data_IF_729663971065
#
_entry.id   IF_729663971065
#
_cell.length_a   1.000
_cell.length_b   1.000
_cell.length_c   1.000
_cell.angle_alpha   90.00
_cell.angle_beta   90.00
_cell.angle_gamma   90.00
#
_symmetry.space_group_name_H-M   'P 1'
#
loop_
_entity.id
_entity.type
_entity.pdbx_description
1 polymer ?
#
# COMPACT_ATOMS: atom_id res chain seq x y z
N UNK A 1 12.44 -6.72 20.56
CA UNK A 1 11.33 -6.56 19.76
C UNK A 1 9.69 -6.08 21.23
N UNK A 2 9.69 -7.48 21.62
CA UNK A 2 8.60 -7.47 22.49
C UNK A 2 8.72 -6.30 23.95
N UNK A 3 9.93 -5.64 24.33
CA UNK A 3 10.53 -5.03 25.46
C UNK A 3 10.09 -3.90 24.98
N UNK A 4 10.55 -3.16 23.62
CA UNK A 4 9.97 -2.14 23.46
C UNK A 4 8.58 -1.13 23.24
N UNK A 5 8.26 -2.83 23.06
CA UNK A 5 6.67 -2.79 22.66
C UNK A 5 5.91 -2.55 24.22
N UNK A 6 6.17 -3.39 24.95
CA UNK A 6 6.19 -3.00 26.32
C UNK A 6 6.39 -1.74 27.26
N UNK A 7 7.71 -1.02 27.12
CA UNK A 7 7.69 0.60 27.17
C UNK A 7 6.80 1.28 26.67
N UNK A 8 6.35 0.99 25.90
CA UNK A 8 5.24 2.31 25.12
C UNK A 8 3.47 1.87 25.53
N UNK A 9 3.39 0.48 26.36
CA UNK A 9 1.98 -0.14 26.67
C UNK A 9 1.53 -0.39 25.69
N UNK A 10 1.99 -1.24 24.56
CA UNK A 10 1.03 -1.87 23.32
C UNK A 10 1.49 -3.01 23.11
N UNK A 11 0.48 -4.09 22.89
CA UNK A 11 0.78 -5.07 22.59
C UNK A 11 1.80 -5.55 21.50
N UNK A 12 2.83 -6.39 22.28
CA UNK A 12 3.71 -6.41 20.49
C UNK A 12 3.35 -7.07 19.96
N UNK A 13 2.39 -7.87 19.74
CA UNK A 13 1.89 -8.90 18.53
C UNK A 13 1.03 -7.33 17.42
N UNK A 14 0.42 -6.58 18.45
CA UNK A 14 -0.58 -5.04 17.54
C UNK A 14 0.77 -4.71 16.91
N UNK A 15 1.35 -4.19 17.49
CA UNK A 15 2.87 -3.44 17.02
C UNK A 15 2.90 -3.99 15.92
N UNK A 16 3.91 -5.14 15.82
CA UNK A 16 4.65 -5.99 14.72
C UNK A 16 3.62 -6.11 13.63
N UNK A 17 2.04 -6.37 14.00
CA UNK A 17 1.11 -6.67 12.78
C UNK A 17 1.16 -4.24 11.78
N UNK A 18 0.84 -3.62 12.80
CA UNK A 18 0.69 -2.65 12.64
C UNK A 18 1.51 -1.75 11.57
N UNK A 19 3.08 -2.10 12.10
CA UNK A 19 4.33 -2.15 11.27
C UNK A 19 4.31 -2.32 10.29
N UNK A 20 4.10 -3.56 10.03
CA UNK A 20 3.79 -4.44 8.65
C UNK A 20 2.82 -3.90 7.76
N UNK A 21 1.60 -3.42 8.42
CA UNK A 21 0.55 -3.15 7.28
C UNK A 21 0.35 -1.28 7.14
N UNK A 22 1.69 -1.06 8.17
CA UNK A 22 2.26 0.91 7.30
C UNK A 22 3.72 0.30 6.47
N UNK A 23 4.26 -0.27 6.75
CA UNK A 23 5.11 -0.62 5.64
C UNK A 23 5.04 -1.22 4.59
N UNK A 24 3.20 -1.61 3.68
CA UNK A 24 2.76 -1.77 3.18
C UNK A 24 2.35 -0.80 2.41
N UNK A 25 1.81 -0.23 2.98
CA UNK A 25 0.27 0.50 2.89
C UNK A 25 1.03 2.21 2.18
N UNK A 26 2.56 2.59 2.84
CA UNK A 26 3.46 3.25 2.32
C UNK A 26 3.46 3.58 0.84
N UNK A 27 4.13 2.14 0.11
CA UNK A 27 4.67 1.80 -1.23
C UNK A 27 3.33 1.76 -2.13
N UNK A 28 2.46 1.24 -1.58
CA UNK A 28 1.37 1.38 -2.60
C UNK A 28 0.96 2.68 -2.62
N UNK A 29 0.49 3.32 -2.01
CA UNK A 29 -0.22 4.65 -1.98
C UNK A 29 0.79 5.23 -2.85
N UNK A 30 2.25 5.51 -2.49
CA UNK A 30 3.23 5.67 -3.54
C UNK A 30 3.05 5.41 -5.26
N UNK A 31 1.99 4.47 -5.52
CA UNK A 31 2.37 3.44 -6.73
C UNK A 31 3.82 3.07 -7.10
N UNK A 32 4.31 2.47 -5.81
CA UNK A 32 5.53 1.32 -6.21
C UNK A 32 4.51 -0.05 -7.07
N UNK A 33 5.17 -0.69 -7.54
CA UNK A 33 4.93 -2.01 -7.76
C UNK A 33 5.32 -3.00 -6.59
N UNK A 34 4.08 -4.42 -7.33
CA UNK A 34 4.00 -5.47 -6.55
C UNK A 34 5.18 -5.81 -6.07
N UNK A 35 6.37 -6.04 -7.17
CA UNK A 35 7.72 -6.06 -7.01
C UNK A 35 8.83 -5.83 -5.67
N UNK A 36 8.44 -4.11 -6.03
CA UNK A 36 9.21 -3.33 -4.81
C UNK A 36 8.91 -3.79 -3.85
N UNK A 37 7.11 -3.72 -3.32
CA UNK A 37 6.51 -4.06 -2.49
C UNK A 37 7.00 -5.52 -1.51
N UNK A 38 7.21 -6.81 -2.48
CA UNK A 38 7.30 -7.61 -2.25
C UNK A 38 8.99 -7.64 -1.87
N UNK A 39 9.43 -7.18 -2.14
CA UNK A 39 11.27 -6.87 -2.05
C UNK A 39 11.53 -6.27 -0.27
N UNK A 40 10.68 -5.08 0.03
CA UNK A 40 10.87 -4.23 0.80
C UNK A 40 10.09 -5.70 2.36
N UNK A 41 8.74 -6.02 1.80
CA UNK A 41 8.24 -7.07 3.18
C UNK A 41 9.15 -8.14 3.49
N UNK A 42 10.07 -8.06 2.08
CA UNK A 42 11.13 -10.08 2.08
C UNK A 42 9.88 -11.18 2.26
N UNK A 43 8.31 -11.16 1.72
CA UNK A 43 7.65 -11.99 1.44
C UNK A 43 8.86 -13.01 0.16
N UNK A 44 8.02 -14.06 1.17
CA UNK A 44 8.82 -15.62 0.01
C UNK A 44 8.63 -15.35 -1.75
N UNK A 45 7.09 -14.59 -1.70
CA UNK A 45 6.45 -14.52 -3.44
C UNK A 45 5.95 -13.45 -3.45
N UNK A 46 6.10 -12.58 -4.46
CA UNK A 46 5.00 -11.46 -5.09
C UNK A 46 3.32 -11.71 -4.55
N UNK A 47 3.19 -13.84 -4.72
CA UNK A 47 1.42 -13.90 -4.46
C UNK A 47 1.36 -13.86 -3.02
N UNK A 48 2.35 -13.90 -1.86
CA UNK A 48 2.09 -14.14 -0.40
C UNK A 48 1.56 -11.93 -0.26
N UNK A 49 2.17 -10.82 -1.12
CA UNK A 49 1.27 -9.92 -0.97
C UNK A 49 0.45 -9.56 -1.09
N UNK A 50 0.20 -9.91 -2.36
CA UNK A 50 -1.12 -9.88 -3.21
C UNK A 50 -2.72 -10.50 -2.05
N UNK A 51 -2.30 -11.68 -1.55
CA UNK A 51 -3.06 -12.39 -0.91
C UNK A 51 -3.33 -11.40 0.17
N UNK A 52 -2.56 -10.74 1.09
CA UNK A 52 -3.27 -10.01 1.91
C UNK A 52 -2.98 -8.35 1.84
N UNK A 53 -2.38 -7.84 0.93
CA UNK A 53 -2.65 -6.70 0.44
C UNK A 53 -3.07 -6.17 -0.69
N UNK A 54 -3.77 -7.35 -1.64
CA UNK A 54 -4.24 -6.68 -3.12
C UNK A 54 -5.38 -5.33 -2.75
N UNK A 55 -6.48 -5.11 -1.32
CA UNK A 55 -7.30 -4.51 -1.16
C UNK A 55 -6.75 -2.88 -1.26
N UNK A 56 -5.48 -3.00 -0.73
CA UNK A 56 -4.94 -1.58 -0.71
C UNK A 56 -4.69 -1.15 -2.37
N UNK A 57 -4.36 -1.43 -2.89
CA UNK A 57 -4.63 -0.92 -4.62
C UNK A 57 -5.93 0.00 -5.43
N UNK A 58 -5.93 0.57 -6.12
CA UNK A 58 -7.15 1.30 -6.50
C UNK A 58 -7.45 0.22 -7.17
N UNK A 59 -9.04 0.03 -7.64
CA UNK A 59 -9.84 -0.74 -8.35
C UNK A 59 -9.47 -0.04 -9.56
N UNK A 60 -9.95 -0.94 -10.62
CA UNK A 60 -10.00 -0.28 -12.25
C UNK A 60 -10.45 0.54 -12.75
N UNK A 61 -12.20 0.73 -11.94
CA UNK A 61 -12.94 1.71 -11.85
C UNK A 61 -12.50 3.01 -11.37
N UNK A 62 -11.45 2.88 -10.17
CA UNK A 62 -11.02 4.26 -9.45
C UNK A 62 -10.00 4.35 -10.75
N UNK A 63 -9.19 4.19 -11.07
CA UNK A 63 -7.93 4.20 -11.60
C UNK A 63 -9.04 5.03 -13.28
N UNK A 64 -9.68 3.95 -13.87
CA UNK A 64 -10.48 4.60 -15.41
C UNK A 64 -11.16 5.97 -14.82
N UNK A 65 -12.11 6.16 -13.57
CA UNK A 65 -12.46 7.80 -13.58
C UNK A 65 -11.40 8.58 -13.32
N UNK A 66 -10.26 8.09 -12.53
CA UNK A 66 -8.98 9.20 -12.07
C UNK A 66 -8.33 9.33 -13.48
N UNK A 67 -8.21 8.65 -14.55
CA UNK A 67 -7.89 8.74 -15.81
C UNK A 67 -8.84 9.54 -16.89
N UNK A 68 -10.02 10.01 -16.88
CA UNK A 68 -11.32 10.24 -17.51
C UNK A 68 -10.94 11.80 -16.89
N UNK A 69 -11.00 11.76 -15.35
CA UNK A 69 -11.14 13.12 -14.91
C UNK A 69 -9.36 13.94 -15.23
N UNK A 70 -8.54 13.22 -15.64
CA UNK A 70 -7.48 13.73 -16.14
C UNK A 70 -7.58 14.70 -17.61
N UNK A 71 -7.58 13.25 -18.27
CA UNK A 71 -7.74 13.83 -19.67
C UNK A 71 -8.84 15.09 -19.77
N UNK A 72 -10.18 14.86 -19.21
CA UNK A 72 -11.26 15.81 -19.37
C UNK A 72 -10.46 17.34 -18.70
N UNK A 73 -9.91 17.58 -17.52
CA UNK A 73 -9.40 18.85 -17.43
C UNK A 73 -8.35 19.19 -18.58
N UNK A 74 -7.70 18.10 -19.05
CA UNK A 74 -6.56 18.71 -20.22
C UNK A 74 -7.28 19.08 -21.08
N UNK A 75 -8.51 18.59 -21.23
CA UNK A 75 -9.33 19.32 -22.64
C UNK A 75 -9.75 20.70 -22.73
N UNK A 76 -10.14 20.37 -21.16
CA UNK A 76 -11.20 22.35 -21.28
C UNK A 76 -9.61 23.03 -21.00
N UNK A 77 -8.57 22.64 -20.44
CA UNK A 77 -7.23 23.91 -20.74
C UNK A 77 -6.39 24.18 -22.05
N UNK A 78 -7.10 22.96 -22.65
CA UNK A 78 -6.72 23.12 -24.25
C UNK A 78 -6.81 23.95 -25.14
N UNK A 79 -8.54 24.55 -24.75
CA UNK A 79 -9.16 25.22 -25.43
C UNK A 79 -9.22 26.49 -24.76
#
# INVERSE_FOLDING_TARGET
MAEACLAVGVDGRTMAHDLRHVAANSPIAAGLSVAAVWALLRHSSPVETLEVYTHLWPTDEECTRDEIGRASVSWVAAR
#
